data_IF_790053748418
#
_entry.id   IF_790053748418
#
_cell.length_a   1.000
_cell.length_b   1.000
_cell.length_c   1.000
_cell.angle_alpha   90.00
_cell.angle_beta   90.00
_cell.angle_gamma   90.00
#
_symmetry.space_group_name_H-M   'P 1'
#
loop_
_entity.id
_entity.type
_entity.pdbx_description
1 polymer ?
#
# COMPACT_ATOMS: atom_id res chain seq x y z
N UNK A 1 -17.30 0.75 -20.33
CA UNK A 1 -16.66 -0.09 -18.76
C UNK A 1 -15.68 0.51 -18.12
N UNK A 2 -15.89 1.03 -17.07
CA UNK A 2 -14.38 1.35 -16.45
C UNK A 2 -13.36 0.38 -16.69
N UNK A 3 -12.44 0.34 -17.60
CA UNK A 3 -11.24 -0.39 -17.87
C UNK A 3 -10.91 -1.44 -16.41
N UNK A 4 -11.30 -3.07 -16.49
CA UNK A 4 -10.63 -3.55 -15.77
C UNK A 4 -9.20 -3.76 -15.01
N UNK A 5 -8.66 -3.31 -15.77
CA UNK A 5 -6.94 -3.00 -15.09
C UNK A 5 -6.85 -1.71 -14.21
N UNK A 6 -7.84 -1.40 -13.71
CA UNK A 6 -7.87 -0.22 -13.37
C UNK A 6 -7.40 -0.48 -11.59
N UNK A 7 -7.73 -1.66 -10.95
CA UNK A 7 -7.27 -1.32 -9.38
C UNK A 7 -6.04 -2.47 -9.74
N UNK A 8 -6.18 -3.33 -10.60
CA UNK A 8 -4.34 -3.42 -10.80
C UNK A 8 -3.12 -3.02 -10.76
N UNK A 9 -3.63 -1.68 -11.77
CA UNK A 9 -2.66 -0.54 -12.09
C UNK A 9 -2.72 0.32 -10.38
N UNK A 10 -3.42 0.06 -9.62
CA UNK A 10 -3.34 0.74 -7.95
C UNK A 10 -2.46 -0.44 -7.29
N UNK A 11 -2.79 -1.82 -7.59
CA UNK A 11 -1.95 -2.84 -6.91
C UNK A 11 -0.51 -3.01 -6.96
N UNK A 12 -0.32 -2.44 -8.67
CA UNK A 12 0.97 -1.96 -9.00
C UNK A 12 1.85 -1.18 -8.20
N UNK A 13 1.17 -0.29 -7.90
CA UNK A 13 1.60 1.51 -7.13
C UNK A 13 2.31 1.18 -6.19
N UNK A 14 1.74 -0.14 -5.10
CA UNK A 14 2.09 -0.24 -4.36
C UNK A 14 3.28 -1.35 -4.10
N UNK A 15 2.93 -2.37 -4.93
CA UNK A 15 4.09 -3.29 -5.18
C UNK A 15 4.97 -2.87 -5.61
N UNK A 16 5.77 -2.17 -6.35
CA UNK A 16 6.84 -1.21 -6.71
C UNK A 16 7.41 -0.22 -5.41
N UNK A 17 6.86 0.61 -5.10
CA UNK A 17 6.83 1.18 -3.52
C UNK A 17 7.65 0.48 -2.49
N UNK A 18 6.91 -0.95 -2.42
CA UNK A 18 7.33 -2.14 -1.37
C UNK A 18 8.50 -2.68 -2.03
N UNK A 19 8.65 -2.78 -3.46
CA UNK A 19 10.39 -3.41 -3.85
C UNK A 19 10.90 -2.81 -3.15
N UNK A 20 10.96 -1.23 -3.18
CA UNK A 20 12.31 0.02 -3.28
C UNK A 20 12.38 -0.11 -1.88
N UNK A 21 11.40 -0.03 -0.53
CA UNK A 21 11.47 -0.17 0.54
C UNK A 21 12.65 -1.39 0.91
N UNK A 22 12.08 -2.68 -0.16
CA UNK A 22 13.16 -3.67 0.46
C UNK A 22 14.81 -3.65 -0.10
N UNK A 23 14.98 -3.11 -1.14
CA UNK A 23 16.12 -3.01 -1.90
C UNK A 23 16.67 -1.81 -0.74
N UNK A 24 16.26 -0.88 -0.40
CA UNK A 24 16.92 -0.01 0.67
C UNK A 24 17.20 -1.15 1.96
N UNK A 25 16.38 -1.56 2.36
CA UNK A 25 17.02 -2.88 3.63
C UNK A 25 17.33 -3.70 3.22
N UNK A 26 17.41 -4.06 2.04
CA UNK A 26 18.81 -4.64 1.73
C UNK A 26 20.66 -4.19 0.97
N UNK A 27 20.07 -2.95 1.24
CA UNK A 27 21.55 -1.82 1.09
C UNK A 27 21.38 -1.47 -0.49
N UNK A 28 20.42 -1.93 -1.36
CA UNK A 28 20.09 -1.69 -2.60
C UNK A 28 20.06 -0.50 -3.07
N UNK A 29 19.47 0.20 -2.66
CA UNK A 29 18.91 1.46 -2.88
C UNK A 29 18.90 2.50 -2.12
N UNK A 30 18.91 3.82 -2.43
CA UNK A 30 18.72 4.55 -1.04
C UNK A 30 17.35 5.34 -1.13
N UNK A 31 16.56 4.48 -1.29
CA UNK A 31 14.75 5.33 -0.90
C UNK A 31 14.80 5.28 0.26
N UNK A 32 13.72 6.28 0.77
CA UNK A 32 13.76 6.46 2.53
C UNK A 32 12.55 6.34 2.90
N UNK A 33 11.42 6.14 1.75
CA UNK A 33 9.88 6.10 2.05
C UNK A 33 9.59 7.87 1.69
N UNK A 34 8.23 7.48 1.92
CA UNK A 34 7.30 8.68 1.84
C UNK A 34 5.93 8.93 2.50
N UNK A 35 5.55 9.78 2.71
CA UNK A 35 4.17 10.26 3.74
C UNK A 35 3.40 9.33 3.04
N UNK A 36 2.38 8.33 3.04
CA UNK A 36 1.30 7.68 2.80
C UNK A 36 0.30 8.63 1.81
N UNK A 37 0.42 9.84 1.77
CA UNK A 37 -0.42 10.55 0.75
C UNK A 37 0.62 10.65 0.08
N UNK A 38 2.12 10.36 -0.66
CA UNK A 38 2.84 11.16 -1.51
C UNK A 38 2.87 10.10 -2.48
N UNK A 39 3.18 8.70 -1.63
CA UNK A 39 3.11 7.46 -2.42
C UNK A 39 1.94 7.21 -4.40
N UNK A 40 1.89 6.91 -4.83
CA UNK A 40 0.98 6.78 -5.62
C UNK A 40 -0.43 6.27 -5.73
N UNK A 41 -0.62 5.53 -5.08
CA UNK A 41 -1.37 4.47 -4.06
C UNK A 41 -1.80 5.66 -3.14
N UNK A 42 -1.28 6.66 -2.21
CA UNK A 42 -1.51 7.11 -1.54
C UNK A 42 -2.59 8.69 -2.36
N UNK A 43 -2.13 9.57 -3.50
CA UNK A 43 -2.35 10.49 -3.99
C UNK A 43 -3.53 9.72 -4.47
N UNK A 44 -3.82 8.23 -5.06
CA UNK A 44 -5.12 8.12 -5.59
C UNK A 44 -5.94 7.63 -4.39
N UNK A 45 -6.19 7.37 -3.34
CA UNK A 45 -6.89 6.94 -1.89
C UNK A 45 -7.00 8.36 -1.35
N UNK A 46 -6.64 9.44 -1.73
CA UNK A 46 -7.20 10.57 -0.72
C UNK A 46 -7.12 11.69 -2.39
N UNK A 47 -7.00 11.08 -3.43
CA UNK A 47 -7.49 11.98 -4.66
C UNK A 47 -8.82 11.64 -5.27
N UNK A 48 -8.67 10.75 -6.32
CA UNK A 48 -9.55 10.34 -6.98
C UNK A 48 -10.66 9.37 -6.61
N UNK A 49 -9.70 8.81 -5.68
CA UNK A 49 -10.40 7.14 -5.61
C UNK A 49 -11.90 7.04 -5.13
N UNK A 50 -12.11 8.06 -4.17
CA UNK A 50 -13.70 8.43 -3.49
C UNK A 50 -14.52 8.30 -4.41
N UNK A 51 -14.40 8.94 -5.48
CA UNK A 51 -15.04 9.26 -6.51
C UNK A 51 -15.32 8.21 -7.15
N UNK A 52 -14.51 7.56 -8.25
CA UNK A 52 -14.31 6.14 -8.67
C UNK A 52 -15.04 5.02 -7.65
N UNK A 53 -14.71 5.07 -6.70
CA UNK A 53 -15.67 4.20 -5.94
C UNK A 53 -16.41 4.27 -5.41
N UNK A 54 -17.19 5.37 -5.56
CA UNK A 54 -18.48 5.60 -5.72
C UNK A 54 -19.32 5.39 -6.40
N UNK A 55 -18.49 5.89 -7.95
CA UNK A 55 -18.92 5.39 -9.10
C UNK A 55 -19.61 3.78 -9.48
N UNK A 56 -19.07 3.11 -8.68
CA UNK A 56 -19.21 1.62 -9.05
C UNK A 56 -20.44 1.28 -7.98
N UNK A 57 -20.29 1.74 -6.88
CA UNK A 57 -21.49 1.24 -6.19
C UNK A 57 -21.13 1.04 -4.34
N UNK A 58 -21.92 0.81 -3.54
CA UNK A 58 -21.69 0.77 -1.86
C UNK A 58 -20.94 -0.38 -1.52
N UNK A 59 -21.03 -1.29 -2.31
CA UNK A 59 -20.42 -2.77 -1.61
C UNK A 59 -18.37 -2.13 -2.11
N UNK A 60 -18.14 -1.49 -3.11
CA UNK A 60 -17.16 -0.88 -3.84
C UNK A 60 -16.20 0.12 -2.81
N UNK A 61 -17.54 0.73 -2.28
CA UNK A 61 -17.32 2.16 -1.16
C UNK A 61 -16.30 1.65 -0.13
N UNK A 62 -17.25 0.18 0.46
CA UNK A 62 -17.03 -0.47 1.60
C UNK A 62 -15.77 -1.24 1.79
N UNK A 63 -15.38 -1.50 0.83
CA UNK A 63 -13.92 -2.07 0.24
C UNK A 63 -12.76 -1.08 0.37
N UNK A 64 -13.40 -0.07 -0.60
CA UNK A 64 -12.43 0.96 -0.60
C UNK A 64 -11.91 1.54 0.73
N UNK A 65 -12.93 2.12 1.26
CA UNK A 65 -12.88 2.73 2.85
C UNK A 65 -12.07 1.61 3.48
N UNK A 66 -11.93 0.54 3.34
CA UNK A 66 -10.85 -0.86 3.89
C UNK A 66 -9.50 -0.37 3.83
N UNK A 67 -8.94 0.35 2.38
CA UNK A 67 -7.71 0.20 2.58
C UNK A 67 -6.57 1.51 3.23
N UNK A 68 -7.45 2.22 4.11
CA UNK A 68 -6.78 3.63 4.35
C UNK A 68 -5.97 3.19 5.82
N UNK A 69 -6.51 2.66 6.73
CA UNK A 69 -5.63 1.88 7.73
C UNK A 69 -4.54 0.89 7.69
N UNK A 70 -4.72 0.16 6.57
CA UNK A 70 -4.08 -1.22 6.72
C UNK A 70 -2.52 0.32 5.91
N UNK A 71 -3.06 0.86 4.93
CA UNK A 71 -1.72 1.84 4.25
C UNK A 71 -1.43 2.70 5.01
N UNK A 72 -2.34 3.66 6.20
CA UNK A 72 -1.07 4.39 6.78
C UNK A 72 -0.19 3.43 7.96
N UNK A 73 -0.66 2.56 8.26
CA UNK A 73 0.18 1.68 8.87
C UNK A 73 1.32 0.95 8.23
N UNK A 74 0.93 0.74 6.57
CA UNK A 74 2.42 -0.07 6.33
C UNK A 74 3.00 0.82 6.54
N UNK A 75 3.00 2.03 5.96
CA UNK A 75 3.85 3.03 6.03
C UNK A 75 4.82 3.94 7.65
N UNK A 76 3.78 3.59 8.26
CA UNK A 76 4.30 3.43 9.67
C UNK A 76 5.40 2.54 9.54
N UNK A 77 4.96 1.36 9.65
CA UNK A 77 5.72 0.36 9.52
C UNK A 77 6.91 0.20 8.78
N UNK A 78 7.32 0.69 7.60
CA UNK A 78 7.93 0.90 6.80
C UNK A 78 9.38 1.73 7.17
N UNK A 79 9.07 3.02 8.08
CA UNK A 79 9.51 3.96 8.67
C UNK A 79 10.08 3.16 9.64
N UNK A 80 9.75 2.67 10.69
CA UNK A 80 9.94 1.86 12.07
C UNK A 80 11.32 0.78 11.13
N UNK A 81 10.82 0.43 10.09
CA UNK A 81 12.07 -0.58 9.84
C UNK A 81 13.21 -0.13 9.14
N UNK A 82 12.78 1.30 8.67
CA UNK A 82 14.63 1.94 7.60
C UNK A 82 15.06 2.71 8.97
N UNK A 83 14.33 3.21 10.32
CA UNK A 83 14.92 3.76 11.60
C UNK A 83 15.74 2.61 12.17
N UNK A 84 15.29 1.64 12.29
CA UNK A 84 15.70 0.36 12.98
C UNK A 84 17.01 -0.09 12.36
N UNK A 85 17.07 -0.11 11.23
CA UNK A 85 18.52 -0.16 10.14
C UNK A 85 19.35 0.44 9.92
N UNK A 86 19.05 1.79 10.14
CA UNK A 86 19.82 3.00 10.38
C UNK A 86 20.63 2.59 12.08
N UNK A 87 20.27 2.13 12.70
CA UNK A 87 20.44 2.22 14.55
C UNK A 87 21.45 1.18 14.71
N UNK A 88 21.10 -0.03 13.62
CA UNK A 88 21.43 -1.33 13.83
C UNK A 88 20.63 -1.88 14.56
N UNK A 89 19.44 -2.24 15.13
CA UNK A 89 18.63 -3.00 15.84
C UNK A 89 17.38 -3.79 14.85
N UNK A 90 18.36 -4.94 14.81
CA UNK A 90 17.60 -5.89 14.24
C UNK A 90 16.65 -6.18 14.66
N UNK A 91 15.98 -6.45 16.01
CA UNK A 91 14.65 -6.83 16.92
C UNK A 91 13.85 -6.15 16.08
N UNK A 92 13.63 -4.89 16.32
CA UNK A 92 12.80 -3.91 15.84
C UNK A 92 11.96 -4.28 14.34
N UNK A 93 13.56 -4.11 13.38
CA UNK A 93 13.93 -4.32 11.82
C UNK A 93 13.29 -5.38 11.76
N UNK A 94 13.40 -6.58 12.12
CA UNK A 94 12.85 -7.59 11.85
C UNK A 94 10.98 -7.77 12.32
N UNK A 95 10.56 -7.37 13.36
CA UNK A 95 9.66 -6.74 13.46
C UNK A 95 8.21 -5.84 12.89
N UNK A 96 8.96 -4.97 12.46
CA UNK A 96 8.55 -3.80 11.34
C UNK A 96 8.65 -4.22 10.23
N UNK A 97 9.54 -5.15 9.77
CA UNK A 97 9.43 -5.57 8.44
C UNK A 97 8.17 -7.00 8.19
N UNK A 98 8.31 -7.71 9.43
CA UNK A 98 7.12 -8.72 9.58
C UNK A 98 5.45 -8.08 9.16
N UNK A 99 5.65 -6.99 9.78
CA UNK A 99 4.37 -5.90 10.05
C UNK A 99 3.97 -5.85 9.23
N UNK A 100 5.04 -4.72 8.18
CA UNK A 100 5.06 -4.55 7.22
C UNK A 100 4.41 -5.57 5.84
N UNK A 101 5.00 -6.72 5.74
CA UNK A 101 4.23 -7.89 4.88
C UNK A 101 2.88 -8.36 5.06
N UNK A 102 2.79 -8.84 6.04
CA UNK A 102 1.39 -8.43 6.70
C UNK A 102 0.18 -7.39 6.45
N UNK A 103 0.42 -6.56 6.23
CA UNK A 103 -0.09 -5.25 5.78
C UNK A 103 -0.19 -5.03 4.39
N UNK A 104 0.17 -5.04 3.61
CA UNK A 104 1.04 -5.30 2.42
C UNK A 104 0.09 -6.09 2.08
N UNK A 105 0.15 -7.83 2.32
CA UNK A 105 -1.27 -8.71 2.41
C UNK A 105 -2.73 -8.28 2.08
N UNK A 106 -2.68 -7.61 3.18
CA UNK A 106 -3.97 -7.01 3.87
C UNK A 106 -4.54 -5.96 2.56
N UNK A 107 -3.94 -4.81 2.03
CA UNK A 107 -3.84 -4.16 0.55
C UNK A 107 -4.11 -4.69 -0.55
N UNK A 108 -3.37 -6.17 -0.61
CA UNK A 108 -3.28 -6.60 -2.05
C UNK A 108 -4.61 -7.51 -2.24
N UNK A 109 -5.03 -7.79 -1.05
CA UNK A 109 -6.52 -8.53 -0.94
C UNK A 109 -7.61 -7.70 -0.83
N UNK A 110 -7.25 -6.87 -0.74
CA UNK A 110 -8.89 -5.35 -1.02
C UNK A 110 -8.80 -4.84 -1.69
N UNK A 111 -7.74 -5.00 -2.76
CA UNK A 111 -7.72 -4.48 -4.40
C UNK A 111 -8.20 -5.54 -5.02
N UNK A 112 -7.68 -6.70 -4.89
CA UNK A 112 -8.31 -7.43 -5.39
C UNK A 112 -9.58 -7.66 -5.49
N UNK A 113 -9.90 -7.80 -4.31
CA UNK A 113 -11.42 -8.01 -4.02
C UNK A 113 -12.47 -6.88 -5.00
N UNK A 114 -11.44 -5.35 -4.66
CA UNK A 114 -11.93 -4.58 -5.63
C UNK A 114 -11.93 -4.78 -6.98
N UNK A 115 -11.21 -5.61 -7.60
CA UNK A 115 -11.04 -5.70 -8.98
C UNK A 115 -12.00 -6.61 -10.02
N UNK A 116 -12.44 -7.59 -8.21
CA UNK A 116 -13.63 -8.77 -8.69
C UNK A 116 -14.68 -8.16 -8.55
N UNK A 117 -15.22 -7.00 -7.78
CA UNK A 117 -16.63 -6.56 -7.61
C UNK A 117 -16.07 -5.28 -9.20
N UNK A 118 -15.39 -5.09 -9.64
CA UNK A 118 -15.31 -4.25 -10.51
C UNK A 118 -15.99 -4.81 -12.68
N UNK A 119 -15.60 -5.71 -12.04
CA UNK A 119 -16.10 -7.10 -13.36
C UNK A 119 -17.31 -7.66 -12.68
N UNK A 120 -17.64 -7.55 -11.81
CA UNK A 120 -19.23 -8.16 -11.64
C UNK A 120 -20.35 -7.45 -12.34
#
# INVERSE_FOLDING_TARGET
MPDSTFFLLRLNDHIVYLNRIKATLEQEDTFCGTDYHLCKLGKWLYGDGPAQADGIGSAMRAEFDGLFAPHKAFHEASSIALEAQKNGDDASRHAAVTRMHVLSNQLVSILLKMDSLARA
#
